data_IF_845449140987
#
_entry.id   IF_845449140987
#
_cell.length_a   1.000
_cell.length_b   1.000
_cell.length_c   1.000
_cell.angle_alpha   90.00
_cell.angle_beta   90.00
_cell.angle_gamma   90.00
#
_symmetry.space_group_name_H-M   'P 1'
#
loop_
_entity.id
_entity.type
_entity.pdbx_description
1 polymer ?
#
# COMPACT_ATOMS: atom_id res chain seq x y z
N UNK A 1 37.82 -17.39 57.25
CA UNK A 1 38.00 -17.04 56.03
C UNK A 1 36.25 -16.62 55.35
N UNK A 2 36.43 -15.48 55.09
CA UNK A 2 35.30 -14.82 54.81
C UNK A 2 34.92 -15.37 53.00
N UNK A 3 33.78 -16.05 52.45
CA UNK A 3 33.92 -15.92 51.39
C UNK A 3 32.99 -15.09 50.31
N UNK A 4 34.02 -14.12 49.63
CA UNK A 4 33.22 -12.85 48.88
C UNK A 4 32.46 -13.48 48.02
N UNK A 5 31.03 -13.26 48.05
CA UNK A 5 30.50 -12.98 46.81
C UNK A 5 30.07 -12.37 45.62
N UNK A 6 31.04 -12.38 44.78
CA UNK A 6 31.02 -11.31 43.00
C UNK A 6 29.77 -11.67 42.80
N UNK A 7 29.14 -10.37 42.60
CA UNK A 7 27.44 -10.39 42.14
C UNK A 7 28.21 -10.26 40.70
N UNK A 8 28.08 -10.50 39.87
CA UNK A 8 28.19 -10.39 38.12
C UNK A 8 27.00 -9.77 37.96
N UNK A 9 27.05 -8.87 37.96
CA UNK A 9 25.85 -7.20 37.60
C UNK A 9 26.32 -7.65 35.67
N UNK A 10 25.77 -8.29 34.91
CA UNK A 10 25.55 -8.34 33.79
C UNK A 10 24.40 -7.05 33.28
N UNK A 11 25.46 -5.58 32.22
CA UNK A 11 24.82 -4.87 31.94
C UNK A 11 24.24 -5.38 30.89
N UNK A 12 23.00 -5.52 30.36
CA UNK A 12 22.36 -5.64 29.13
C UNK A 12 22.21 -4.39 28.58
N UNK A 13 23.21 -3.81 27.50
CA UNK A 13 23.03 -3.01 26.64
C UNK A 13 21.59 -3.39 25.86
N UNK A 14 20.28 -2.27 25.94
CA UNK A 14 19.30 -2.12 25.05
C UNK A 14 19.53 -1.83 23.77
N UNK A 15 20.27 -2.12 23.01
CA UNK A 15 20.19 -1.20 21.90
C UNK A 15 19.20 -0.46 20.94
N UNK A 16 18.63 0.46 20.77
CA UNK A 16 17.67 0.96 20.37
C UNK A 16 17.42 0.90 19.25
N UNK A 17 17.08 -0.03 18.61
CA UNK A 17 16.46 -0.41 17.82
C UNK A 17 15.76 0.96 16.57
N UNK A 18 16.48 1.79 16.39
CA UNK A 18 15.68 3.08 15.15
C UNK A 18 15.16 2.37 14.03
N UNK A 19 13.99 2.26 14.28
CA UNK A 19 12.96 1.93 12.93
C UNK A 19 13.49 2.70 11.58
N UNK A 20 14.21 2.68 11.18
CA UNK A 20 14.32 3.04 9.60
C UNK A 20 13.53 2.79 8.50
N UNK A 21 12.79 4.42 8.31
CA UNK A 21 12.14 4.99 7.59
C UNK A 21 12.82 4.38 5.65
N UNK A 22 11.98 3.46 5.07
CA UNK A 22 12.20 3.09 3.78
C UNK A 22 11.45 3.47 3.00
N UNK A 23 11.88 4.00 1.96
CA UNK A 23 10.74 4.53 0.69
C UNK A 23 10.61 3.58 -0.75
N UNK A 24 9.88 3.16 -0.51
CA UNK A 24 9.40 2.49 -1.56
C UNK A 24 9.24 3.33 -3.09
N UNK A 25 9.76 3.42 -4.04
CA UNK A 25 9.55 4.02 -4.92
C UNK A 25 9.70 3.17 -6.11
N UNK A 26 8.84 2.19 -6.93
CA UNK A 26 9.60 1.67 -8.47
C UNK A 26 9.44 2.73 -9.34
N UNK A 27 10.38 2.11 -10.55
CA UNK A 27 11.02 3.17 -11.56
C UNK A 27 9.53 3.48 -12.65
N UNK A 28 8.37 2.24 -12.30
CA UNK A 28 7.10 2.66 -13.09
C UNK A 28 6.84 4.14 -12.82
N UNK A 29 6.70 4.57 -11.59
CA UNK A 29 6.31 5.55 -10.74
C UNK A 29 6.97 6.97 -11.19
N UNK A 30 8.04 6.64 -11.83
CA UNK A 30 8.96 7.56 -11.99
C UNK A 30 8.58 8.04 -13.19
N UNK A 31 8.41 7.52 -13.92
CA UNK A 31 7.90 7.62 -15.78
C UNK A 31 6.80 9.10 -15.99
N UNK A 32 5.91 9.03 -15.09
CA UNK A 32 4.80 10.18 -15.51
C UNK A 32 5.31 11.68 -15.31
N UNK A 33 6.13 11.88 -16.69
CA UNK A 33 6.97 12.99 -16.51
C UNK A 33 7.69 13.99 -15.22
N UNK A 34 8.34 14.93 -15.91
CA UNK A 34 9.51 15.18 -15.20
C UNK A 34 9.32 15.93 -13.86
N UNK A 35 8.33 16.31 -13.12
CA UNK A 35 8.15 16.59 -12.03
C UNK A 35 7.69 15.27 -11.18
N UNK A 36 8.47 15.72 -10.14
CA UNK A 36 8.85 14.69 -8.89
C UNK A 36 7.21 14.27 -8.42
N UNK A 37 6.83 13.31 -8.00
CA UNK A 37 5.64 13.25 -6.74
C UNK A 37 5.38 14.20 -5.48
N UNK A 38 4.38 14.63 -4.98
CA UNK A 38 4.75 15.26 -4.24
C UNK A 38 4.34 14.14 -2.76
N UNK A 39 4.73 13.09 -3.01
CA UNK A 39 4.57 11.78 -2.09
C UNK A 39 5.20 10.48 -2.73
N UNK A 40 5.76 9.72 -1.65
CA UNK A 40 6.15 8.54 -1.38
C UNK A 40 4.60 7.88 -1.90
N UNK A 41 5.16 6.80 -3.12
CA UNK A 41 4.24 5.54 -3.65
C UNK A 41 3.92 4.60 -2.55
N UNK A 42 5.29 4.90 -1.68
CA UNK A 42 5.37 3.47 -0.90
C UNK A 42 6.10 4.00 0.79
N UNK A 43 5.85 3.79 1.99
CA UNK A 43 6.73 4.26 2.80
C UNK A 43 6.66 2.53 3.85
N UNK A 44 7.56 1.93 4.13
CA UNK A 44 8.07 1.20 4.29
C UNK A 44 9.12 1.21 6.29
N UNK A 45 8.10 0.82 6.97
CA UNK A 45 8.61 0.89 8.54
C UNK A 45 8.39 -0.26 9.75
N UNK A 46 9.36 -0.55 9.92
CA UNK A 46 9.37 -1.83 10.95
C UNK A 46 8.46 -2.92 10.65
N UNK A 47 8.53 -3.50 9.25
CA UNK A 47 7.61 -4.72 8.53
C UNK A 47 6.29 -3.84 7.98
N UNK A 48 6.14 -2.78 8.27
CA UNK A 48 4.80 -2.12 8.02
C UNK A 48 4.97 -1.09 6.92
N UNK A 49 4.18 -1.89 5.51
CA UNK A 49 4.68 -0.69 4.13
C UNK A 49 2.87 -0.04 4.14
N UNK A 50 3.20 1.21 4.33
CA UNK A 50 1.89 2.19 3.94
C UNK A 50 1.71 2.46 2.55
N UNK A 51 1.33 2.26 1.56
CA UNK A 51 0.52 2.62 0.51
C UNK A 51 -0.14 3.33 -0.39
N UNK A 52 0.80 4.75 -0.33
CA UNK A 52 -0.36 5.90 -0.59
C UNK A 52 -1.30 5.47 -2.10
N UNK A 53 -2.95 6.14 -1.90
CA UNK A 53 -3.82 6.18 -3.05
C UNK A 53 -3.37 5.42 -4.25
N UNK A 54 -3.91 4.65 -4.75
CA UNK A 54 -3.90 4.11 -6.31
C UNK A 54 -4.79 4.43 -6.92
N UNK A 55 -4.88 5.09 -8.18
CA UNK A 55 -5.79 5.12 -9.10
C UNK A 55 -5.73 4.23 -10.51
N UNK A 56 -7.06 3.59 -11.27
CA UNK A 56 -6.71 3.09 -12.39
C UNK A 56 -5.72 3.41 -13.64
N UNK A 57 -4.74 4.28 -13.04
CA UNK A 57 -4.27 5.18 -14.18
C UNK A 57 -2.76 4.25 -14.70
N UNK A 58 -2.92 4.25 -16.29
CA UNK A 58 -1.79 3.11 -16.57
C UNK A 58 -0.34 4.05 -16.25
N UNK A 59 0.32 3.27 -15.97
CA UNK A 59 1.91 4.03 -15.46
C UNK A 59 2.57 4.95 -16.38
N UNK A 60 2.43 4.84 -17.82
CA UNK A 60 3.25 4.85 -18.81
C UNK A 60 2.39 6.09 -19.27
N UNK A 61 1.42 6.08 -19.84
CA UNK A 61 0.14 6.81 -20.06
C UNK A 61 -0.31 8.10 -19.29
N UNK A 62 -0.35 7.58 -18.36
CA UNK A 62 -1.60 7.91 -17.11
C UNK A 62 -3.15 7.92 -17.26
N UNK A 63 -3.41 7.80 -18.66
CA UNK A 63 -4.42 7.07 -19.06
C UNK A 63 -5.36 6.35 -17.82
N UNK A 64 -6.68 6.50 -17.85
CA UNK A 64 -7.40 6.14 -17.26
C UNK A 64 -8.34 5.09 -18.45
N UNK A 65 -8.74 3.82 -17.99
CA UNK A 65 -9.94 2.95 -18.74
C UNK A 65 -11.14 3.55 -19.04
N UNK A 66 -11.85 3.21 -19.71
CA UNK A 66 -13.09 3.83 -20.27
C UNK A 66 -13.64 2.52 -19.46
N UNK A 67 -13.64 1.64 -19.20
CA UNK A 67 -13.66 0.12 -18.70
C UNK A 67 -13.77 0.23 -17.34
N UNK A 68 -14.45 0.33 -16.31
CA UNK A 68 -14.49 0.44 -15.05
C UNK A 68 -13.85 -1.01 -14.42
N UNK A 69 -14.20 -1.97 -15.08
CA UNK A 69 -13.12 -3.51 -14.35
C UNK A 69 -11.93 -3.39 -14.60
N UNK A 70 -11.19 -2.66 -16.14
CA UNK A 70 -10.44 -2.35 -15.81
C UNK A 70 -9.35 -1.28 -15.55
N UNK A 71 -9.99 -0.51 -14.97
CA UNK A 71 -9.53 0.75 -14.00
C UNK A 71 -9.52 -0.17 -12.79
N UNK A 72 -10.30 -0.62 -12.26
CA UNK A 72 -9.85 -1.51 -10.69
C UNK A 72 -8.82 -2.56 -11.07
N UNK A 73 -8.64 -3.21 -11.95
CA UNK A 73 -7.93 -4.35 -12.42
C UNK A 73 -6.10 -3.24 -12.29
N UNK A 74 -6.37 -2.30 -13.02
CA UNK A 74 -5.08 -1.37 -13.38
C UNK A 74 -4.56 -0.67 -12.07
N UNK A 75 -5.82 -0.07 -11.38
CA UNK A 75 -5.40 -0.02 -9.54
C UNK A 75 -4.88 -0.72 -8.89
N UNK A 76 -5.31 -1.96 -8.80
CA UNK A 76 -4.77 -3.15 -8.01
C UNK A 76 -3.44 -3.87 -7.95
N UNK A 77 -3.08 -3.89 -9.82
CA UNK A 77 -1.51 -4.20 -10.38
C UNK A 77 -0.68 -3.19 -10.00
N UNK A 78 -1.11 -1.58 -9.71
CA UNK A 78 -0.29 -0.45 -9.15
C UNK A 78 0.21 -0.77 -7.73
N UNK A 79 -1.07 -0.87 -7.18
CA UNK A 79 -0.34 -1.50 -5.64
C UNK A 79 0.64 -2.55 -5.41
N UNK A 80 0.04 -3.78 -6.80
CA UNK A 80 0.85 -4.98 -6.63
C UNK A 80 2.60 -4.93 -6.97
N UNK A 81 2.63 -3.78 -7.49
CA UNK A 81 4.22 -2.93 -8.08
C UNK A 81 4.63 -2.91 -6.42
N UNK A 82 3.89 -2.10 -6.17
CA UNK A 82 4.42 -1.24 -4.94
C UNK A 82 4.93 -2.52 -3.71
N UNK A 83 4.17 -3.46 -3.51
CA UNK A 83 4.29 -4.66 -2.86
C UNK A 83 5.50 -5.01 -2.95
N UNK A 84 5.58 -5.66 -4.32
CA UNK A 84 6.52 -6.01 -4.81
C UNK A 84 7.71 -5.81 -5.11
N UNK A 85 8.08 -4.34 -4.69
CA UNK A 85 9.22 -3.80 -4.66
C UNK A 85 9.50 -3.51 -3.16
N UNK A 86 8.66 -3.76 -2.14
CA UNK A 86 8.91 -3.75 -1.27
C UNK A 86 9.03 -5.60 -0.49
N UNK A 87 9.29 -6.17 -1.45
CA UNK A 87 9.55 -7.55 -1.01
C UNK A 87 8.22 -8.27 -0.19
N UNK A 88 6.76 -7.63 -0.66
CA UNK A 88 5.76 -8.44 -0.45
C UNK A 88 4.61 -9.02 -1.46
N UNK A 89 3.24 -8.98 -1.13
CA UNK A 89 2.50 -9.68 -1.58
C UNK A 89 1.03 -9.23 -1.54
N UNK A 90 0.20 -9.44 -2.21
CA UNK A 90 -1.15 -9.26 -1.78
C UNK A 90 -1.56 -10.12 -0.51
N UNK A 91 -1.54 -11.13 0.15
CA UNK A 91 -1.01 -11.93 1.47
C UNK A 91 -0.58 -11.05 2.10
N UNK A 92 0.25 -10.31 2.18
CA UNK A 92 0.63 -9.42 3.30
C UNK A 92 0.05 -8.45 3.60
N UNK A 93 -1.43 -7.79 2.58
CA UNK A 93 -2.17 -6.53 2.91
C UNK A 93 -3.23 -7.16 3.90
N UNK A 94 -3.37 -6.26 5.14
CA UNK A 94 -3.85 -5.92 6.45
C UNK A 94 -5.25 -4.98 6.25
N UNK A 95 -4.96 -4.20 5.55
CA UNK A 95 -6.11 -2.73 5.57
C UNK A 95 -6.02 -2.38 4.16
N UNK A 96 -7.80 -2.14 3.91
CA UNK A 96 -8.13 -1.76 2.82
C UNK A 96 -8.90 -0.54 2.24
N UNK A 97 -8.70 0.46 1.82
CA UNK A 97 -9.49 1.68 1.93
C UNK A 97 -10.16 1.81 0.32
N UNK A 98 -11.11 1.81 0.08
CA UNK A 98 -11.57 2.27 -1.31
C UNK A 98 -12.43 3.12 -1.25
N UNK A 99 -12.31 3.99 -1.99
CA UNK A 99 -12.85 5.21 -2.61
C UNK A 99 -13.82 5.24 -3.70
N UNK A 100 -14.90 5.60 -4.10
CA UNK A 100 -15.88 5.28 -5.13
C UNK A 100 -16.41 6.45 -5.53
N UNK A 101 -16.18 7.19 -6.59
CA UNK A 101 -17.25 8.48 -7.23
C UNK A 101 -18.32 8.19 -7.32
N UNK A 102 -19.15 6.50 -7.81
CA UNK A 102 -20.13 6.08 -8.24
C UNK A 102 -20.32 4.80 -7.02
N UNK A 103 -21.27 5.06 -6.38
CA UNK A 103 -21.79 3.74 -5.25
C UNK A 103 -22.36 2.72 -6.26
N UNK A 104 -22.87 3.10 -7.45
CA UNK A 104 -23.61 2.16 -8.13
C UNK A 104 -22.71 0.86 -9.02
N UNK A 105 -21.61 1.50 -8.57
CA UNK A 105 -20.46 0.65 -9.36
C UNK A 105 -19.41 -0.63 -8.66
N UNK A 106 -20.42 -0.66 -6.85
CA UNK A 106 -19.96 -1.30 -5.99
C UNK A 106 -19.59 -2.44 -6.38
N UNK A 107 -20.73 -2.97 -6.46
CA UNK A 107 -20.77 -4.67 -6.84
C UNK A 107 -20.15 -4.70 -8.01
N UNK A 108 -19.42 -4.10 -9.25
CA UNK A 108 -18.79 -4.37 -10.04
C UNK A 108 -16.99 -4.38 -9.54
N UNK A 109 -16.86 -3.06 -8.54
CA UNK A 109 -15.77 -3.38 -7.54
C UNK A 109 -15.84 -4.72 -6.94
N UNK A 110 -16.76 -4.84 -6.07
CA UNK A 110 -16.51 -6.01 -5.53
C UNK A 110 -15.85 -7.41 -6.80
N UNK A 111 -16.49 -7.81 -7.45
CA UNK A 111 -15.91 -8.98 -8.43
C UNK A 111 -14.55 -8.59 -8.54
N UNK A 112 -14.03 -7.38 -9.39
CA UNK A 112 -12.55 -7.52 -9.47
C UNK A 112 -12.08 -7.63 -8.27
N UNK A 113 -11.87 -6.75 -7.01
CA UNK A 113 -11.25 -6.98 -5.66
C UNK A 113 -11.40 -8.31 -5.05
N UNK A 114 -12.20 -9.27 -5.54
CA UNK A 114 -12.42 -10.52 -4.94
C UNK A 114 -11.54 -11.60 -5.51
N UNK A 115 -11.20 -10.96 -7.18
CA UNK A 115 -10.06 -11.53 -7.78
C UNK A 115 -9.07 -11.59 -7.76
N UNK A 116 -8.33 -10.62 -6.59
CA UNK A 116 -6.86 -10.03 -6.54
C UNK A 116 -6.36 -10.52 -4.67
N UNK A 117 -7.79 -10.41 -4.19
CA UNK A 117 -7.94 -10.75 -2.41
C UNK A 117 -8.58 -11.75 -2.30
N UNK A 118 -7.93 -13.03 -2.25
CA UNK A 118 -8.13 -14.32 -1.54
C UNK A 118 -8.63 -14.54 -0.31
N UNK A 119 -9.32 -15.52 0.30
CA UNK A 119 -9.38 -15.70 2.11
C UNK A 119 -8.19 -16.52 2.16
N UNK A 120 -7.85 -15.78 3.31
CA UNK A 120 -8.34 -14.68 4.46
C UNK A 120 -8.15 -12.94 3.64
N UNK A 121 -9.32 -12.26 3.46
CA UNK A 121 -9.17 -11.23 2.90
C UNK A 121 -8.59 -10.00 4.29
N UNK A 122 -8.44 -8.96 3.77
CA UNK A 122 -7.56 -7.73 4.49
C UNK A 122 -9.15 -7.07 5.31
N UNK A 123 -8.90 -6.73 6.11
CA UNK A 123 -10.06 -5.59 6.78
C UNK A 123 -10.03 -4.61 5.34
N UNK A 124 -11.51 -4.24 5.25
CA UNK A 124 -11.83 -2.95 4.23
C UNK A 124 -12.93 -2.23 4.84
N UNK A 125 -12.75 -1.00 4.64
CA UNK A 125 -13.88 0.09 4.41
C UNK A 125 -13.77 0.92 2.80
N UNK A 126 -15.08 0.97 2.49
CA UNK A 126 -15.83 1.58 1.10
C UNK A 126 -16.41 2.37 1.79
N UNK A 127 -16.05 3.77 0.95
CA UNK A 127 -17.01 5.24 0.83
C UNK A 127 -17.62 5.44 -0.60
N UNK A 128 -17.98 6.28 -0.62
CA UNK A 128 -18.67 7.14 -1.59
C UNK A 128 -17.83 8.61 -1.34
N UNK A 129 -17.20 9.60 -2.67
CA UNK A 129 -16.66 10.23 -2.47
C UNK A 129 -17.72 11.11 -3.92
N UNK A 130 -17.28 12.58 -3.72
CA UNK A 130 -17.95 13.63 -5.00
C UNK A 130 -17.23 13.26 -6.06
N UNK A 131 -15.53 13.21 -5.79
CA UNK A 131 -14.75 13.59 -6.65
C UNK A 131 -12.99 12.78 -6.14
N UNK A 132 -12.27 12.34 -6.84
CA UNK A 132 -10.47 12.05 -6.85
C UNK A 132 -10.02 13.19 -7.14
N UNK A 133 -8.95 12.94 -6.28
CA UNK A 133 -8.03 14.00 -7.44
C UNK A 133 -7.52 13.88 -9.16
N UNK A 134 -7.56 12.55 -9.36
CA UNK A 134 -7.23 12.54 -10.83
C UNK A 134 -8.13 12.36 -11.32
N UNK A 135 -8.19 13.28 -12.42
CA UNK A 135 -9.00 13.49 -13.41
C UNK A 135 -9.51 12.16 -14.01
N UNK A 136 -10.79 11.79 -14.56
CA UNK A 136 -11.36 10.84 -14.85
C UNK A 136 -11.07 9.33 -13.71
N UNK A 137 -11.06 9.56 -12.68
CA UNK A 137 -10.66 7.93 -11.81
C UNK A 137 -12.43 7.97 -11.41
N UNK A 138 -12.41 6.71 -11.49
CA UNK A 138 -13.86 6.40 -10.59
C UNK A 138 -13.78 5.37 -9.21
N UNK A 139 -12.44 5.33 -9.01
CA UNK A 139 -11.97 3.94 -8.06
C UNK A 139 -10.41 4.81 -7.52
N UNK A 140 -9.99 4.68 -6.16
CA UNK A 140 -8.75 5.36 -5.06
C UNK A 140 -8.84 3.91 -4.53
N UNK A 141 -7.78 3.66 -4.14
CA UNK A 141 -7.41 2.51 -3.28
C UNK A 141 -6.39 2.40 -2.34
N UNK A 142 -6.23 2.17 -0.80
CA UNK A 142 -5.25 2.70 -0.25
C UNK A 142 -4.98 1.43 0.26
N UNK A 143 -4.21 1.16 0.50
CA UNK A 143 -3.83 -0.23 1.41
C UNK A 143 -2.46 0.29 2.19
N UNK A 144 -2.27 -1.20 3.84
CA UNK A 144 -1.36 -0.97 4.52
C UNK A 144 -1.17 -2.61 4.24
N UNK A 145 0.35 -3.16 4.59
CA UNK A 145 0.75 -4.31 4.17
C UNK A 145 1.77 -4.78 5.43
N UNK A 146 2.04 -5.92 6.09
CA UNK A 146 2.91 -6.22 6.95
C UNK A 146 3.70 -7.28 6.77
N UNK A 147 4.70 -7.76 6.81
CA UNK A 147 5.90 -8.91 7.21
C UNK A 147 5.71 -9.35 8.53
#
# INVERSE_FOLDING_TARGET
MAKTNFLLITLLAAASVHAEKRIISPEEFGRQGSASLPFSPGVLIDGTLYISGQVGGNLKTGQISSDFDEEVKTCLDNIGIILKAAGMTYENVVSVQVYLTDMSLFQRMNAVYSSVFKEPRPSRTTVGVTKLAAAGAHVEITTTARK
#
